data_IF_794806580706
#
_entry.id   IF_794806580706
#
_cell.length_a   1.000
_cell.length_b   1.000
_cell.length_c   1.000
_cell.angle_alpha   90.00
_cell.angle_beta   90.00
_cell.angle_gamma   90.00
#
_symmetry.space_group_name_H-M   'P 1'
#
loop_
_entity.id
_entity.type
_entity.pdbx_description
1 polymer ?
#
# COMPACT_ATOMS: atom_id res chain seq x y z
N UNK A 1 -58.34 -46.99 -11.14
CA UNK A 1 -57.60 -45.79 -10.46
C UNK A 1 -56.23 -46.16 -11.29
N UNK A 2 -55.75 -45.18 -11.66
CA UNK A 2 -54.39 -44.99 -12.40
C UNK A 2 -53.82 -44.09 -12.17
N UNK A 3 -52.57 -44.66 -11.21
CA UNK A 3 -51.60 -43.56 -10.23
C UNK A 3 -50.39 -43.05 -10.93
N UNK A 4 -50.68 -41.54 -11.50
CA UNK A 4 -49.70 -40.94 -11.96
C UNK A 4 -47.90 -40.82 -10.81
N UNK A 5 -46.83 -40.86 -11.58
CA UNK A 5 -45.76 -40.73 -10.80
C UNK A 5 -45.18 -39.60 -11.58
N UNK A 6 -44.98 -38.70 -10.73
CA UNK A 6 -44.33 -37.71 -11.04
C UNK A 6 -42.81 -37.78 -10.47
N UNK A 7 -41.95 -37.64 -11.64
CA UNK A 7 -40.66 -37.73 -11.70
C UNK A 7 -40.50 -36.85 -11.43
N UNK A 8 -39.97 -35.86 -10.12
CA UNK A 8 -39.09 -34.68 -10.09
C UNK A 8 -37.82 -34.73 -11.11
N UNK A 9 -37.42 -34.48 -12.05
CA UNK A 9 -36.07 -34.01 -12.19
C UNK A 9 -34.89 -33.13 -11.18
N UNK A 10 -33.87 -33.39 -10.62
CA UNK A 10 -33.10 -32.53 -9.99
C UNK A 10 -32.61 -32.06 -11.28
N UNK A 11 -32.42 -30.99 -11.58
CA UNK A 11 -31.48 -29.88 -12.71
C UNK A 11 -30.48 -30.01 -11.78
N UNK A 12 -28.97 -30.61 -12.02
CA UNK A 12 -27.80 -29.92 -11.01
C UNK A 12 -27.53 -28.51 -11.85
N UNK A 13 -27.68 -27.40 -10.40
CA UNK A 13 -27.12 -26.44 -10.77
C UNK A 13 -25.63 -26.29 -10.66
N UNK A 14 -25.27 -26.11 -11.71
CA UNK A 14 -23.46 -25.98 -12.44
C UNK A 14 -23.68 -24.44 -11.50
N UNK A 15 -22.75 -24.25 -10.77
CA UNK A 15 -21.80 -23.54 -10.43
C UNK A 15 -20.54 -22.61 -10.89
N UNK A 16 -21.93 -21.86 -12.06
CA UNK A 16 -20.45 -21.18 -12.96
C UNK A 16 -19.73 -20.66 -11.76
N UNK A 17 -18.53 -21.11 -11.87
CA UNK A 17 -17.12 -20.17 -11.52
C UNK A 17 -17.20 -18.57 -11.59
N UNK A 18 -17.25 -17.83 -10.61
CA UNK A 18 -17.34 -16.15 -11.32
C UNK A 18 -16.20 -16.22 -12.05
N UNK A 19 -15.69 -15.57 -13.06
CA UNK A 19 -14.73 -15.18 -13.69
C UNK A 19 -13.62 -14.59 -13.30
N UNK A 20 -12.16 -14.79 -12.72
CA UNK A 20 -11.19 -13.93 -12.06
C UNK A 20 -11.59 -12.73 -12.27
N UNK A 21 -11.37 -11.82 -11.12
CA UNK A 21 -11.14 -10.68 -12.27
C UNK A 21 -10.00 -10.29 -12.58
N UNK A 22 -10.44 -9.38 -13.68
CA UNK A 22 -9.45 -9.16 -14.05
C UNK A 22 -8.13 -8.38 -13.51
N UNK A 23 -6.78 -8.86 -14.04
CA UNK A 23 -5.79 -8.22 -13.17
C UNK A 23 -5.30 -7.15 -13.68
N UNK A 24 -6.07 -5.61 -12.77
CA UNK A 24 -5.66 -4.28 -13.23
C UNK A 24 -4.17 -4.15 -13.88
N UNK A 25 -3.87 -2.72 -14.66
CA UNK A 25 -2.57 -2.70 -14.82
C UNK A 25 -1.40 -2.58 -13.36
N UNK A 26 -0.08 -2.66 -13.81
CA UNK A 26 0.49 -2.62 -12.93
C UNK A 26 1.13 -1.17 -12.42
N UNK A 27 0.74 -0.86 -11.31
CA UNK A 27 1.18 0.29 -9.96
C UNK A 27 2.27 0.23 -9.13
N UNK A 28 3.18 0.76 -10.03
CA UNK A 28 4.82 0.38 -8.85
C UNK A 28 4.65 2.17 -8.30
N UNK A 29 4.88 2.13 -6.96
CA UNK A 29 5.34 3.44 -6.14
C UNK A 29 6.61 3.13 -5.43
N UNK A 30 7.03 4.25 -5.44
CA UNK A 30 8.78 4.05 -4.62
C UNK A 30 8.57 5.49 -3.91
N UNK A 31 8.56 5.25 -2.59
CA UNK A 31 8.70 6.26 -0.89
C UNK A 31 10.49 6.98 -1.27
N UNK A 32 10.85 7.80 -1.41
CA UNK A 32 11.48 8.09 -1.09
C UNK A 32 11.84 9.49 0.33
N UNK A 33 12.20 8.68 1.17
CA UNK A 33 12.08 9.41 2.07
C UNK A 33 13.38 9.97 3.15
N UNK A 34 13.55 11.29 3.52
CA UNK A 34 14.52 12.01 3.90
C UNK A 34 14.08 11.58 5.83
N UNK A 35 15.64 11.18 5.70
CA UNK A 35 15.51 10.51 7.17
C UNK A 35 16.64 11.07 8.12
N UNK A 36 17.06 12.61 8.16
CA UNK A 36 17.69 13.81 8.64
C UNK A 36 17.09 14.15 10.08
N UNK A 37 17.50 14.75 10.29
CA UNK A 37 17.10 15.09 12.02
C UNK A 37 15.49 15.99 12.11
N UNK A 38 15.49 16.46 11.03
CA UNK A 38 14.69 17.46 11.13
C UNK A 38 12.92 16.65 10.86
N UNK A 39 13.54 15.61 9.48
CA UNK A 39 12.17 14.65 9.50
C UNK A 39 11.56 13.86 10.36
N UNK A 40 11.57 14.19 11.54
CA UNK A 40 11.03 13.25 12.52
C UNK A 40 9.09 13.27 12.09
N UNK A 41 8.90 14.59 12.06
CA UNK A 41 7.17 14.48 11.60
C UNK A 41 6.52 14.14 10.38
N UNK A 42 7.98 14.09 9.39
CA UNK A 42 7.47 12.52 8.47
C UNK A 42 7.39 11.53 8.09
N UNK A 43 8.78 10.83 9.30
CA UNK A 43 8.61 9.66 9.45
C UNK A 43 7.19 9.21 9.98
N UNK A 44 7.16 9.90 10.99
CA UNK A 44 5.82 9.30 12.17
C UNK A 44 4.48 9.56 10.87
N UNK A 45 4.63 10.61 10.28
CA UNK A 45 3.37 10.33 9.19
C UNK A 45 3.31 9.28 8.18
N UNK A 46 4.34 9.11 7.43
CA UNK A 46 4.49 7.80 6.68
C UNK A 46 4.07 6.44 7.32
N UNK A 47 4.35 6.83 8.80
CA UNK A 47 4.04 5.35 9.39
C UNK A 47 2.37 5.28 10.20
N UNK A 48 1.85 6.56 10.58
CA UNK A 48 0.56 6.39 10.31
C UNK A 48 -0.74 6.53 9.17
N UNK A 49 -0.08 7.02 8.38
CA UNK A 49 -0.62 7.32 7.55
C UNK A 49 -0.52 6.06 5.84
N UNK A 50 0.86 4.95 5.59
CA UNK A 50 0.69 3.99 4.96
C UNK A 50 -0.18 3.15 4.12
N UNK A 51 -1.46 2.55 5.38
CA UNK A 51 -2.22 2.04 5.00
C UNK A 51 -3.49 2.49 4.48
N UNK A 52 -3.91 4.23 5.44
CA UNK A 52 -4.72 4.99 4.13
C UNK A 52 -4.36 5.33 2.83
N UNK A 53 -2.83 5.55 3.07
CA UNK A 53 -2.70 6.12 0.26
C UNK A 53 -2.79 3.92 0.28
N UNK A 54 -2.73 3.31 0.84
CA UNK A 54 -3.10 2.31 -0.14
C UNK A 54 -4.67 1.96 0.26
N UNK A 55 -5.19 2.65 0.75
CA UNK A 55 -6.15 1.91 0.57
C UNK A 55 -6.99 2.96 -0.55
N UNK A 56 -6.64 4.27 -0.66
CA UNK A 56 -6.38 4.83 -1.94
C UNK A 56 -6.60 4.52 -3.33
N UNK A 57 -5.57 3.87 -3.55
CA UNK A 57 -5.18 2.63 -4.47
C UNK A 57 -5.85 1.52 -4.87
N UNK A 58 -7.09 1.00 -3.53
CA UNK A 58 -7.50 0.15 -3.78
C UNK A 58 -8.57 0.50 -4.75
N UNK A 59 -8.97 1.98 -4.88
CA UNK A 59 -10.39 2.66 -5.61
C UNK A 59 -10.19 2.49 -6.59
N UNK A 60 -9.11 2.34 -7.13
CA UNK A 60 -8.79 2.22 -8.52
C UNK A 60 -9.09 0.74 -9.44
N UNK A 61 -9.69 1.27 -10.45
CA UNK A 61 -10.59 -0.05 -11.34
C UNK A 61 -10.04 -0.57 -12.58
N UNK A 62 -9.29 -1.47 -13.02
CA UNK A 62 -10.13 -2.75 -12.59
C UNK A 62 -8.40 -2.47 -11.30
N UNK A 63 -9.11 -3.09 -10.08
CA UNK A 63 -7.58 -3.17 -8.89
C UNK A 63 -6.30 -3.24 -9.91
N UNK A 64 -5.31 -2.82 -9.20
CA UNK A 64 -4.47 -2.81 -10.01
C UNK A 64 -3.31 -4.06 -9.37
N UNK A 65 -1.91 -4.17 -9.65
CA UNK A 65 -1.32 -4.82 -9.33
C UNK A 65 -0.04 -4.01 -8.84
N UNK A 66 -0.09 -3.73 -7.26
CA UNK A 66 0.40 -2.85 -6.50
C UNK A 66 2.02 -3.05 -5.94
N UNK A 67 2.79 -2.62 -6.41
CA UNK A 67 4.13 -2.92 -6.21
C UNK A 67 4.84 -1.51 -5.03
N UNK A 68 5.52 -2.34 -4.13
CA UNK A 68 5.67 -0.66 -3.17
C UNK A 68 7.20 -1.09 -3.10
N UNK A 69 8.00 0.33 -3.06
CA UNK A 69 9.97 0.34 -3.48
C UNK A 69 9.99 1.60 -2.04
N UNK A 70 11.03 1.48 -1.50
CA UNK A 70 11.51 1.92 -0.12
C UNK A 70 12.78 2.62 -0.44
N UNK A 71 13.46 3.88 -0.30
CA UNK A 71 14.37 4.00 -0.21
C UNK A 71 14.53 5.23 1.37
N UNK A 72 15.21 5.38 1.88
CA UNK A 72 15.61 6.53 2.74
C UNK A 72 17.01 7.24 2.56
N UNK A 73 17.33 8.52 2.95
CA UNK A 73 18.43 9.57 2.60
C UNK A 73 18.50 10.54 3.35
N UNK A 74 19.40 11.45 3.43
CA UNK A 74 19.78 12.03 4.34
C UNK A 74 20.19 11.49 5.96
N UNK A 75 20.41 10.50 6.05
CA UNK A 75 21.12 10.05 7.11
C UNK A 75 22.18 9.90 7.42
N UNK A 76 23.38 10.46 8.03
CA UNK A 76 24.88 10.37 8.27
C UNK A 76 25.07 9.15 8.93
N UNK A 77 24.49 7.99 9.38
CA UNK A 77 24.74 6.52 9.89
C UNK A 77 25.29 5.48 8.73
N UNK A 78 24.68 6.28 7.38
CA UNK A 78 24.07 5.39 6.06
C UNK A 78 25.79 5.56 5.44
N UNK A 79 25.96 4.99 4.18
CA UNK A 79 27.13 4.94 3.51
C UNK A 79 27.44 6.17 2.99
N UNK A 80 28.35 7.31 3.34
CA UNK A 80 28.95 8.51 2.28
C UNK A 80 29.42 8.69 0.95
N UNK A 81 29.72 7.05 0.69
CA UNK A 81 30.28 7.01 -0.96
C UNK A 81 29.05 6.89 -2.02
N UNK A 82 27.63 6.72 -1.04
CA UNK A 82 26.38 6.30 -1.86
C UNK A 82 25.71 7.39 -1.46
N UNK A 83 26.31 9.02 -0.83
CA UNK A 83 25.72 9.99 -0.95
C UNK A 83 24.51 9.47 0.46
N UNK A 84 24.76 8.97 1.43
CA UNK A 84 23.90 9.01 2.44
C UNK A 84 22.19 8.36 2.06
N UNK A 85 22.15 7.33 0.87
CA UNK A 85 21.33 7.15 0.25
C UNK A 85 20.66 5.72 0.53
N UNK A 86 20.10 4.82 1.03
CA UNK A 86 19.90 3.26 1.79
C UNK A 86 18.68 3.04 0.81
N UNK A 87 18.51 2.14 0.15
CA UNK A 87 17.37 0.91 -0.43
C UNK A 87 17.21 0.15 0.72
N UNK A 88 15.75 0.34 1.57
CA UNK A 88 15.28 0.09 2.44
C UNK A 88 14.67 -1.53 1.91
N UNK A 89 13.39 -1.21 0.66
CA UNK A 89 12.83 -2.66 0.14
C UNK A 89 13.13 -2.13 -1.43
N UNK A 90 13.27 -3.55 -2.27
CA UNK A 90 12.82 -3.75 -3.53
C UNK A 90 11.48 -3.51 -3.77
N UNK A 91 10.74 -3.16 -5.21
CA UNK A 91 9.67 -3.19 -5.40
C UNK A 91 8.84 -4.59 -5.00
N UNK A 92 8.09 -4.67 -4.31
CA UNK A 92 7.04 -5.84 -3.47
C UNK A 92 6.00 -5.60 -3.75
N UNK A 93 4.90 -6.64 -3.72
CA UNK A 93 3.85 -6.59 -3.22
C UNK A 93 3.52 -6.92 -2.04
N UNK A 94 4.69 -7.44 -1.22
CA UNK A 94 4.56 -7.42 0.34
C UNK A 94 4.52 -6.05 0.97
N UNK A 95 3.55 -5.56 1.44
CA UNK A 95 3.24 -4.67 1.99
C UNK A 95 3.60 -4.53 3.43
N UNK A 96 3.53 -5.93 4.03
CA UNK A 96 4.15 -5.91 5.17
C UNK A 96 5.64 -5.72 5.53
N UNK A 97 6.43 -6.18 4.52
CA UNK A 97 7.63 -5.76 4.87
C UNK A 97 7.95 -4.53 4.24
N UNK A 98 7.21 -3.49 3.41
CA UNK A 98 7.38 -2.22 3.46
C UNK A 98 6.77 -1.98 5.05
N UNK A 99 5.76 -1.66 5.30
CA UNK A 99 5.41 -1.18 6.99
C UNK A 99 6.24 -1.84 7.71
N UNK A 100 7.23 -2.91 8.08
CA UNK A 100 8.00 -2.76 8.93
C UNK A 100 9.42 -2.35 8.55
N UNK A 101 9.30 -2.20 7.30
CA UNK A 101 10.50 -1.23 6.99
C UNK A 101 10.56 0.20 7.47
N UNK A 102 9.24 0.81 7.39
CA UNK A 102 8.98 2.25 7.50
C UNK A 102 8.83 2.61 9.16
N UNK A 103 8.28 1.13 9.94
CA UNK A 103 8.53 1.90 11.01
C UNK A 103 10.11 1.21 12.00
N UNK A 104 10.76 0.73 10.92
CA UNK A 104 12.20 0.23 11.94
C UNK A 104 13.00 1.83 11.28
N UNK A 105 12.43 2.86 10.33
CA UNK A 105 12.96 4.26 10.03
C UNK A 105 13.21 4.52 11.68
N UNK A 106 14.17 5.49 11.42
CA UNK A 106 14.59 6.44 12.77
C UNK A 106 15.56 7.88 11.86
N UNK A 107 15.49 9.00 12.38
CA UNK A 107 16.20 10.12 11.93
C UNK A 107 17.31 10.37 12.30
N UNK A 108 18.16 10.89 11.79
CA UNK A 108 19.38 11.03 12.33
C UNK A 108 19.51 11.87 13.73
N UNK A 109 20.40 11.44 14.74
CA UNK A 109 21.00 13.26 15.21
C UNK A 109 21.62 14.27 14.89
N UNK A 110 22.29 13.83 13.45
CA UNK A 110 23.07 14.70 13.38
C UNK A 110 23.19 15.13 11.71
N UNK A 111 23.24 16.60 10.97
CA UNK A 111 22.62 16.31 9.51
C UNK A 111 23.93 15.83 8.87
N UNK A 112 23.51 15.90 7.48
CA UNK A 112 24.51 15.24 6.23
C UNK A 112 23.88 15.37 5.05
N UNK A 113 24.27 15.73 4.47
CA UNK A 113 23.84 15.97 2.91
C UNK A 113 22.80 15.35 2.62
N UNK A 114 21.16 15.62 1.91
CA UNK A 114 19.99 15.68 1.89
C UNK A 114 19.90 15.80 0.11
N UNK A 115 20.57 14.80 -0.35
CA UNK A 115 20.56 14.29 -2.13
C UNK A 115 18.95 14.14 -2.85
N UNK A 116 18.69 14.76 -2.71
CA UNK A 116 17.00 14.31 -3.48
C UNK A 116 17.46 13.92 -5.02
N UNK A 117 18.61 14.99 -5.66
CA UNK A 117 18.68 14.16 -7.24
C UNK A 117 19.18 12.75 -7.23
N UNK A 118 20.06 12.17 -6.06
CA UNK A 118 20.75 10.65 -6.10
C UNK A 118 19.89 10.17 -5.56
N UNK A 119 18.97 10.44 -4.83
CA UNK A 119 18.01 9.42 -4.47
C UNK A 119 16.95 8.60 -5.40
N UNK A 120 16.86 9.69 -6.24
CA UNK A 120 16.09 9.62 -7.36
C UNK A 120 16.69 8.67 -8.46
N UNK A 121 17.99 9.26 -8.61
CA UNK A 121 18.67 8.51 -9.76
C UNK A 121 18.65 7.00 -9.51
N UNK A 122 18.95 6.87 -7.88
CA UNK A 122 19.25 5.14 -7.44
C UNK A 122 17.86 4.07 -7.51
N UNK A 123 17.08 5.51 -7.48
CA UNK A 123 15.29 4.75 -7.73
C UNK A 123 15.31 3.96 -8.63
N UNK A 124 15.79 5.01 -9.76
CA UNK A 124 15.55 4.85 -11.41
C UNK A 124 16.01 4.03 -11.88
N UNK A 125 17.55 3.68 -11.31
CA UNK A 125 18.60 2.52 -11.80
C UNK A 125 18.36 1.53 -11.32
N UNK A 126 18.17 1.27 -9.73
CA UNK A 126 18.55 -0.01 -8.96
C UNK A 126 17.25 -0.91 -8.79
N UNK A 127 15.73 -0.60 -9.31
CA UNK A 127 14.68 -0.92 -8.85
C UNK A 127 14.24 -1.77 -10.41
N UNK A 128 13.45 -2.90 -10.16
CA UNK A 128 12.65 -3.90 -10.95
C UNK A 128 11.53 -3.45 -11.45
N UNK A 129 11.85 -1.78 -11.95
CA UNK A 129 10.42 -1.79 -12.60
C UNK A 129 10.05 -2.27 -13.61
N UNK A 130 8.04 -2.38 -13.20
CA UNK A 130 7.26 -2.95 -14.34
C UNK A 130 7.82 -2.46 -16.11
N UNK A 131 7.69 -3.67 -16.87
CA UNK A 131 7.95 -3.69 -18.31
C UNK A 131 7.15 -2.91 -18.86
N UNK A 132 5.74 -3.43 -18.41
CA UNK A 132 4.56 -2.76 -18.82
C UNK A 132 4.45 -1.30 -18.97
N UNK A 133 4.42 -0.81 -20.50
CA UNK A 133 4.41 0.63 -20.69
C UNK A 133 2.93 1.32 -20.42
N UNK A 134 1.87 0.19 -19.93
CA UNK A 134 0.91 1.26 -19.62
C UNK A 134 0.16 1.48 -18.46
N UNK A 135 1.20 0.47 -17.65
CA UNK A 135 1.44 0.56 -15.92
C UNK A 135 2.13 2.04 -15.53
N UNK A 136 1.68 2.67 -14.27
CA UNK A 136 1.73 3.90 -14.24
C UNK A 136 3.02 3.66 -12.48
N UNK A 137 4.34 3.96 -13.56
CA UNK A 137 5.47 3.99 -12.31
C UNK A 137 5.59 5.10 -11.64
N UNK A 138 5.43 5.73 -10.56
CA UNK A 138 5.88 6.68 -9.61
C UNK A 138 6.97 6.96 -8.30
N UNK A 139 7.79 7.62 -8.72
CA UNK A 139 8.41 8.15 -7.34
C UNK A 139 8.12 8.94 -6.45
N UNK A 140 7.80 9.43 -5.20
CA UNK A 140 7.58 10.65 -4.44
C UNK A 140 9.25 10.17 -3.64
N UNK A 141 9.48 12.06 -3.89
CA UNK A 141 10.85 12.35 -3.08
C UNK A 141 9.72 13.22 -2.16
N UNK A 142 10.03 12.75 -0.64
CA UNK A 142 9.94 13.89 0.91
C UNK A 142 11.21 14.05 1.09
N UNK A 143 11.30 15.60 1.56
CA UNK A 143 12.18 16.33 2.24
C UNK A 143 11.84 17.53 2.37
N UNK A 144 12.82 18.45 3.02
CA UNK A 144 12.60 19.81 3.64
C UNK A 144 13.92 20.63 3.12
N UNK A 145 14.77 20.15 3.11
CA UNK A 145 16.18 20.72 2.33
C UNK A 145 16.08 21.11 0.84
N UNK A 146 17.21 21.81 0.37
CA UNK A 146 17.31 22.39 -0.96
C UNK A 146 17.50 21.36 -1.94
N UNK A 147 16.25 20.98 -2.61
CA UNK A 147 16.33 20.03 -3.61
C UNK A 147 18.09 19.72 -4.40
N UNK A 148 18.75 20.96 -4.58
CA UNK A 148 19.85 21.12 -5.74
C UNK A 148 21.54 20.75 -4.97
N UNK A 149 21.61 20.43 -3.48
CA UNK A 149 22.35 19.87 -3.29
C UNK A 149 23.24 19.26 -3.59
N UNK A 150 23.12 17.86 -3.67
CA UNK A 150 23.69 17.27 -5.07
C UNK A 150 24.76 17.87 -6.17
N UNK A 151 25.68 18.35 -6.27
CA UNK A 151 26.79 18.82 -6.99
C UNK A 151 27.39 17.28 -7.85
N UNK A 152 27.32 16.01 -7.89
CA UNK A 152 27.52 15.28 -8.61
C UNK A 152 26.34 14.71 -9.40
N UNK A 153 25.07 14.51 -8.89
CA UNK A 153 24.02 14.35 -9.60
C UNK A 153 23.08 15.86 -9.87
N UNK A 154 22.63 16.37 -11.39
CA UNK A 154 22.05 17.14 -11.79
C UNK A 154 20.79 16.84 -11.79
N UNK A 155 19.98 17.73 -11.24
CA UNK A 155 18.26 17.38 -11.41
C UNK A 155 17.81 17.73 -12.66
N UNK A 156 18.55 17.94 -14.11
CA UNK A 156 18.32 17.95 -15.04
C UNK A 156 18.56 16.38 -15.63
N UNK A 157 19.64 16.06 -15.32
CA UNK A 157 19.97 14.37 -16.24
C UNK A 157 18.64 13.51 -15.27
N UNK A 158 18.76 13.55 -13.80
CA UNK A 158 17.69 12.78 -13.02
C UNK A 158 15.82 13.00 -14.24
N UNK A 159 15.68 14.15 -14.54
CA UNK A 159 14.54 14.59 -15.39
C UNK A 159 14.51 13.81 -16.56
N UNK A 160 15.69 14.02 -17.58
CA UNK A 160 15.73 13.10 -18.93
C UNK A 160 16.04 11.38 -18.88
N UNK A 161 16.28 10.82 -17.80
CA UNK A 161 16.44 9.67 -17.15
C UNK A 161 14.68 9.44 -16.51
N UNK A 162 14.24 9.70 -15.76
CA UNK A 162 13.07 9.65 -15.42
C UNK A 162 12.28 9.71 -16.85
N UNK A 163 12.09 10.42 -17.34
CA UNK A 163 11.28 10.94 -19.11
C UNK A 163 11.39 9.63 -19.66
N UNK A 164 12.91 9.47 -19.80
CA UNK A 164 13.42 7.92 -20.94
C UNK A 164 12.78 6.48 -20.46
N UNK A 165 12.71 6.28 -19.14
CA UNK A 165 11.58 5.63 -19.11
C UNK A 165 10.70 5.74 -18.83
N UNK A 166 9.70 6.61 -18.78
CA UNK A 166 8.14 6.58 -18.59
C UNK A 166 7.79 6.51 -16.73
N UNK A 167 8.93 6.92 -16.10
CA UNK A 167 8.34 7.06 -14.89
C UNK A 167 8.57 8.86 -14.00
N UNK A 168 6.90 8.51 -13.53
CA UNK A 168 6.90 10.36 -12.69
C UNK A 168 7.59 10.12 -11.30
N UNK A 169 8.52 11.43 -11.28
CA UNK A 169 8.79 11.80 -9.68
C UNK A 169 7.98 13.00 -9.23
N UNK A 170 7.41 12.99 -8.36
CA UNK A 170 6.73 14.10 -7.60
C UNK A 170 7.18 14.24 -6.54
N UNK A 171 7.43 15.20 -6.26
CA UNK A 171 7.78 15.47 -4.81
C UNK A 171 7.09 16.27 -3.53
N UNK A 172 7.42 15.66 -2.63
CA UNK A 172 6.60 16.34 -1.20
C UNK A 172 7.37 17.10 -0.16
N UNK A 173 7.59 19.01 -0.36
CA UNK A 173 8.09 19.41 0.06
C UNK A 173 7.57 19.47 1.80
N UNK A 174 8.47 19.11 2.64
CA UNK A 174 8.20 19.07 4.30
C UNK A 174 8.60 20.29 5.17
N UNK A 175 7.78 21.66 4.77
CA UNK A 175 7.54 22.94 4.69
C UNK A 175 6.79 23.79 4.62
N UNK A 176 6.83 25.11 4.80
CA UNK A 176 5.43 26.12 4.29
C UNK A 176 5.55 26.23 2.58
N UNK A 177 4.43 26.57 2.02
CA UNK A 177 4.99 26.91 0.61
C UNK A 177 5.28 27.81 0.13
N UNK A 178 5.75 28.89 1.07
CA UNK A 178 6.04 30.49 1.15
C UNK A 178 7.77 30.24 0.95
N UNK A 179 8.03 28.74 1.42
CA UNK A 179 9.46 29.14 1.95
C UNK A 179 10.65 28.94 0.40
N UNK A 180 11.62 29.68 0.35
CA UNK A 180 12.56 30.00 -0.75
C UNK A 180 12.90 28.08 -1.41
N UNK A 181 13.54 27.24 -0.57
CA UNK A 181 13.10 25.62 -1.24
C UNK A 181 12.10 25.50 -2.26
N UNK A 182 10.71 25.35 -1.83
CA UNK A 182 9.33 24.72 -2.33
C UNK A 182 9.59 25.36 -3.76
N UNK A 183 10.19 25.80 -4.31
CA UNK A 183 10.02 26.34 -5.65
C UNK A 183 11.36 25.33 -6.59
N UNK A 184 12.22 25.19 -6.14
CA UNK A 184 13.53 23.93 -6.23
C UNK A 184 12.32 22.76 -6.31
N UNK A 185 11.86 22.66 -4.92
CA UNK A 185 10.79 20.98 -5.70
C UNK A 185 9.55 20.92 -6.30
N UNK A 186 8.96 22.47 -6.74
CA UNK A 186 8.05 22.21 -7.64
C UNK A 186 8.91 22.15 -9.23
N UNK A 187 10.24 22.55 -9.16
CA UNK A 187 10.84 22.64 -10.39
C UNK A 187 11.31 21.06 -10.88
N UNK A 188 11.25 20.55 -9.69
CA UNK A 188 12.28 19.09 -10.00
C UNK A 188 10.70 18.12 -10.82
N UNK A 189 9.42 18.26 -9.64
CA UNK A 189 8.73 17.70 -9.86
C UNK A 189 7.99 17.96 -11.71
N UNK A 190 8.50 19.11 -12.18
CA UNK A 190 7.62 19.73 -13.24
C UNK A 190 8.44 19.12 -14.47
N UNK A 191 9.69 19.27 -14.55
CA UNK A 191 10.39 18.88 -15.23
C UNK A 191 10.69 16.75 -15.36
N UNK A 192 10.28 16.26 -14.48
CA UNK A 192 9.91 14.89 -14.32
C UNK A 192 8.81 14.59 -14.68
N UNK A 193 7.85 15.19 -15.12
CA UNK A 193 6.61 15.16 -15.76
C UNK A 193 5.03 15.08 -14.80
N UNK A 194 6.11 14.82 -13.25
CA UNK A 194 5.37 14.67 -11.72
C UNK A 194 4.31 16.01 -11.65
N UNK A 195 4.05 15.75 -10.22
CA UNK A 195 3.50 17.26 -9.35
C UNK A 195 3.99 17.67 -7.78
N UNK A 196 4.16 18.43 -7.37
CA UNK A 196 4.49 18.85 -5.92
C UNK A 196 3.19 19.21 -5.33
N UNK A 197 3.93 18.77 -3.98
CA UNK A 197 2.71 19.18 -2.93
C UNK A 197 3.55 19.22 -1.38
N UNK A 198 3.15 19.98 -0.69
CA UNK A 198 3.37 20.56 0.66
C UNK A 198 3.33 20.24 1.61
N UNK A 199 3.80 19.45 3.05
CA UNK A 199 3.15 18.75 4.05
C UNK A 199 3.79 20.15 5.26
N UNK A 200 2.51 20.19 6.35
CA UNK A 200 3.15 21.30 6.92
C UNK A 200 3.74 19.87 8.56
N UNK A 201 4.82 19.68 8.72
CA UNK A 201 5.15 18.44 9.66
C UNK A 201 4.95 19.09 11.03
N UNK A 202 4.62 20.02 10.93
CA UNK A 202 4.03 20.21 12.63
C UNK A 202 2.54 20.36 13.18
N UNK A 203 2.01 20.49 11.81
CA UNK A 203 0.28 20.27 11.74
C UNK A 203 0.29 18.99 11.74
N UNK A 204 0.86 18.32 11.18
CA UNK A 204 0.68 16.64 10.75
C UNK A 204 0.95 16.12 12.54
N UNK A 205 1.69 16.83 13.28
CA UNK A 205 1.27 15.84 14.76
C UNK A 205 0.12 17.01 15.28
N UNK A 206 -0.39 17.61 15.12
CA UNK A 206 -1.67 18.37 15.25
C UNK A 206 -3.29 17.68 15.32
N UNK A 207 -2.88 16.66 13.63
CA UNK A 207 -4.05 15.93 13.37
C UNK A 207 -4.97 15.24 14.00
N UNK A 208 -5.74 15.52 14.61
CA UNK A 208 -7.06 15.08 15.31
C UNK A 208 -7.51 14.08 14.33
N UNK A 209 -7.11 12.56 14.60
CA UNK A 209 -7.92 11.72 14.28
C UNK A 209 -9.65 11.69 14.36
N UNK A 210 -10.56 11.88 13.33
CA UNK A 210 -11.67 12.17 13.15
C UNK A 210 -11.95 10.50 13.45
N UNK A 211 -12.76 10.08 14.53
CA UNK A 211 -13.27 9.27 15.42
C UNK A 211 -14.70 8.54 14.97
N UNK A 212 -14.80 7.48 14.56
CA UNK A 212 -16.18 6.96 13.72
C UNK A 212 -17.03 6.29 14.44
N UNK A 213 -18.21 5.88 14.27
CA UNK A 213 -19.55 4.94 14.52
C UNK A 213 -18.67 4.03 14.06
N UNK A 214 -18.03 3.53 13.58
CA UNK A 214 -17.65 1.72 12.35
C UNK A 214 -16.30 1.31 12.98
N UNK A 215 -15.60 2.40 13.36
CA UNK A 215 -14.28 2.23 13.79
C UNK A 215 -13.94 0.57 14.38
N UNK A 216 -14.78 0.62 15.41
CA UNK A 216 -14.26 -0.39 16.38
C UNK A 216 -14.87 -1.57 15.72
N UNK A 217 -16.01 -1.43 14.84
CA UNK A 217 -16.58 -2.56 13.96
C UNK A 217 -15.74 -3.12 12.99
N UNK A 218 -15.02 -2.14 12.35
CA UNK A 218 -13.92 -2.43 11.53
C UNK A 218 -12.54 -3.40 12.47
N UNK A 219 -12.37 -2.64 13.27
CA UNK A 219 -10.92 -3.01 13.94
C UNK A 219 -11.44 -4.87 14.59
N UNK A 220 -12.56 -4.81 14.92
CA UNK A 220 -12.78 -6.31 15.70
C UNK A 220 -12.57 -7.05 13.85
N UNK A 221 -13.01 -7.22 12.74
CA UNK A 221 -13.33 -7.72 11.70
C UNK A 221 -11.80 -7.30 11.19
N UNK A 222 -11.03 -6.46 11.04
CA UNK A 222 -9.54 -6.38 10.85
C UNK A 222 -8.19 -7.35 12.02
N UNK A 223 -9.04 -8.02 12.59
CA UNK A 223 -8.37 -8.96 13.42
C UNK A 223 -8.86 -10.61 12.85
N UNK A 224 -10.23 -10.09 13.29
CA UNK A 224 -10.74 -11.66 12.28
C UNK A 224 -10.78 -12.18 11.81
N UNK A 225 -10.41 -11.63 10.37
CA UNK A 225 -9.50 -12.42 9.05
C UNK A 225 -8.88 -12.78 9.16
N UNK A 226 -7.56 -12.20 10.21
CA UNK A 226 -6.60 -13.49 10.40
C UNK A 226 -6.40 -14.66 10.39
N UNK A 227 -7.42 -15.26 11.05
CA UNK A 227 -8.07 -16.95 10.84
C UNK A 227 -8.24 -16.82 10.03
N UNK A 228 -8.66 -16.54 8.94
CA UNK A 228 -8.85 -17.04 7.77
C UNK A 228 -8.11 -17.39 6.77
N UNK A 229 -6.71 -16.82 7.03
CA UNK A 229 -5.37 -16.94 6.56
C UNK A 229 -4.70 -18.56 6.95
N UNK A 230 -4.58 -19.65 5.94
CA UNK A 230 -3.84 -20.64 5.57
C UNK A 230 -2.68 -20.55 5.51
N UNK A 231 -1.71 -20.58 6.09
CA UNK A 231 -0.37 -20.15 5.73
C UNK A 231 0.46 -21.88 5.14
N UNK A 232 0.77 -21.78 4.07
CA UNK A 232 1.84 -22.90 3.85
C UNK A 232 3.37 -22.37 3.61
N UNK A 233 3.80 -23.66 3.15
CA UNK A 233 5.43 -23.69 2.61
C UNK A 233 6.41 -22.75 3.38
N UNK A 234 7.28 -22.68 2.94
CA UNK A 234 8.76 -22.93 4.04
C UNK A 234 8.49 -21.18 4.44
N UNK A 235 8.05 -20.25 3.80
CA UNK A 235 7.47 -19.06 4.26
C UNK A 235 6.46 -18.67 5.16
N UNK A 236 5.28 -19.44 5.29
CA UNK A 236 4.03 -18.99 5.61
C UNK A 236 4.23 -19.01 7.14
N UNK A 237 5.06 -19.45 7.74
CA UNK A 237 5.66 -19.25 9.30
C UNK A 237 5.62 -17.74 9.28
N UNK A 238 6.87 -17.06 8.66
CA UNK A 238 7.37 -16.31 8.73
C UNK A 238 6.23 -15.20 8.38
N UNK A 239 5.71 -15.53 7.20
CA UNK A 239 4.78 -14.52 6.72
C UNK A 239 3.76 -14.13 7.71
N UNK A 240 3.18 -15.29 8.22
CA UNK A 240 2.33 -15.14 9.69
C UNK A 240 2.76 -14.36 10.77
N UNK A 241 3.86 -14.21 11.36
CA UNK A 241 4.11 -13.57 12.43
C UNK A 241 4.80 -12.30 11.55
N UNK A 242 5.38 -11.78 10.42
CA UNK A 242 5.37 -10.44 9.96
C UNK A 242 3.78 -9.84 10.18
N UNK A 243 2.56 -10.48 9.82
CA UNK A 243 1.30 -10.38 9.42
C UNK A 243 0.66 -9.24 11.23
N UNK A 244 1.14 -10.81 11.92
CA UNK A 244 0.68 -10.34 13.36
C UNK A 244 1.78 -9.25 14.05
N UNK A 245 3.04 -8.98 13.55
CA UNK A 245 3.62 -8.01 14.11
C UNK A 245 3.23 -6.75 13.40
N UNK A 246 2.69 -6.60 12.28
CA UNK A 246 2.68 -5.61 11.39
C UNK A 246 1.07 -4.56 12.39
N UNK A 247 0.22 -5.63 12.32
CA UNK A 247 -0.94 -5.36 13.18
C UNK A 247 -0.54 -4.60 14.44
N UNK A 248 0.22 -5.44 15.51
CA UNK A 248 0.57 -4.61 16.53
C UNK A 248 1.21 -3.64 15.54
N UNK A 249 2.08 -3.12 15.22
CA UNK A 249 2.81 -1.73 14.81
C UNK A 249 1.97 -0.84 14.45
N UNK A 250 0.43 -0.71 13.93
CA UNK A 250 -0.58 -0.17 13.42
C UNK A 250 -1.03 0.36 14.61
N UNK A 251 -1.44 -0.90 15.53
CA UNK A 251 -1.84 -0.29 17.05
C UNK A 251 -1.30 0.48 17.60
N UNK A 252 -0.07 0.48 17.78
CA UNK A 252 0.82 1.12 18.38
C UNK A 252 1.29 2.52 18.09
N UNK A 253 1.00 2.66 16.74
CA UNK A 253 1.37 3.57 16.06
C UNK A 253 0.20 5.13 16.07
N UNK A 254 -0.74 4.25 16.16
CA UNK A 254 -2.51 5.11 16.17
C UNK A 254 -3.13 4.66 16.00
N UNK A 255 -4.17 4.69 16.88
CA UNK A 255 -6.17 3.40 16.48
C UNK A 255 -6.42 3.35 15.08
N UNK A 256 -6.23 5.27 14.46
CA UNK A 256 -6.46 5.56 13.02
C UNK A 256 -5.54 4.27 11.70
N UNK A 257 -4.25 3.88 12.10
CA UNK A 257 -3.56 3.18 11.92
C UNK A 257 -4.20 1.75 11.39
N UNK A 258 -4.31 1.24 12.67
CA UNK A 258 -5.09 -0.09 12.93
C UNK A 258 -6.40 -0.72 11.70
N UNK A 259 -7.47 1.07 12.28
CA UNK A 259 -8.51 0.39 11.32
C UNK A 259 -8.39 0.68 9.52
N UNK A 260 -7.63 1.42 9.36
CA UNK A 260 -6.69 1.42 7.68
C UNK A 260 -6.12 0.30 7.34
N UNK A 261 -5.42 -0.36 8.56
CA UNK A 261 -4.88 -1.64 8.14
C UNK A 261 -5.98 -2.72 7.96
N UNK A 262 -6.85 -2.83 8.76
CA UNK A 262 -8.01 -3.70 8.66
C UNK A 262 -8.78 -3.89 7.32
N UNK A 263 -8.80 -2.74 7.06
CA UNK A 263 -9.57 -2.49 5.57
C UNK A 263 -8.59 -2.75 4.76
N UNK A 264 -7.04 -2.28 4.38
CA UNK A 264 -5.98 -2.91 3.53
C UNK A 264 -6.62 -4.67 3.85
N UNK A 265 -6.20 -5.14 4.64
CA UNK A 265 -6.13 -6.51 4.52
C UNK A 265 -7.62 -7.16 4.15
N UNK A 266 -8.84 -6.63 4.04
CA UNK A 266 -10.06 -6.85 3.29
C UNK A 266 -10.01 -6.17 2.19
N UNK A 267 -9.14 -5.90 1.42
CA UNK A 267 -8.84 -4.88 0.12
C UNK A 267 -8.31 -5.85 -0.84
N UNK A 268 -8.84 -5.62 -2.03
CA UNK A 268 -7.82 -6.37 -3.20
C UNK A 268 -6.32 -6.32 -3.26
N UNK A 269 -5.98 -5.09 -2.77
CA UNK A 269 -4.79 -4.82 -2.72
C UNK A 269 -3.43 -5.79 -2.10
N UNK A 270 -4.18 -6.74 -0.78
CA UNK A 270 -3.48 -7.48 0.24
C UNK A 270 -3.34 -8.42 -0.41
N UNK A 271 -2.68 -9.47 -0.72
CA UNK A 271 -2.74 -10.68 -1.45
C UNK A 271 -1.02 -11.58 -0.90
N UNK A 272 -1.84 -12.27 -0.83
CA UNK A 272 -0.37 -13.30 0.11
C UNK A 272 -0.41 -14.87 -0.35
N UNK A 273 -0.72 -14.80 -1.86
CA UNK A 273 -0.69 -16.11 -2.64
C UNK A 273 0.46 -17.09 -2.81
N UNK A 274 1.91 -16.56 -2.64
CA UNK A 274 3.23 -17.25 -2.30
C UNK A 274 2.79 -18.25 -0.95
N UNK A 275 2.16 -17.80 0.09
CA UNK A 275 1.88 -18.48 1.72
C UNK A 275 0.71 -18.27 1.71
N UNK A 276 -0.06 -18.47 1.67
CA UNK A 276 -1.67 -18.36 1.64
C UNK A 276 -2.39 -19.05 0.69
N UNK A 277 -3.10 -19.92 1.09
CA UNK A 277 -3.62 -20.49 0.38
C UNK A 277 -5.13 -20.38 -0.14
N UNK A 278 -5.73 -19.40 0.69
CA UNK A 278 -7.11 -19.02 0.40
C UNK A 278 -6.62 -18.01 -0.91
N UNK A 279 -5.68 -16.98 -0.67
CA UNK A 279 -5.05 -16.36 -1.76
C UNK A 279 -4.67 -16.95 -2.73
N UNK A 280 -3.69 -18.07 -2.24
CA UNK A 280 -3.45 -18.76 -3.80
C UNK A 280 -4.60 -19.46 -4.57
N UNK A 281 -5.38 -20.02 -4.04
CA UNK A 281 -6.93 -20.73 -4.75
C UNK A 281 -7.75 -19.72 -5.03
N UNK A 282 -7.81 -18.60 -4.94
CA UNK A 282 -8.51 -17.41 -5.76
C UNK A 282 -7.69 -16.65 -6.72
N UNK A 283 -6.60 -16.51 -6.87
CA UNK A 283 -5.65 -15.75 -8.13
C UNK A 283 -5.33 -16.71 -8.77
N UNK A 284 -5.41 -18.34 -8.81
CA UNK A 284 -4.50 -19.16 -10.24
C UNK A 284 -5.72 -20.14 -10.41
N UNK A 285 -5.73 -19.65 -12.07
CA UNK A 285 -6.82 -20.68 -12.56
C UNK A 285 -6.58 -22.15 -12.53
N UNK A 286 -5.29 -22.40 -12.22
CA UNK A 286 -5.19 -23.61 -11.98
C UNK A 286 -4.42 -24.67 -10.88
N UNK A 287 -5.41 -24.12 -9.75
CA UNK A 287 -5.08 -24.05 -8.52
C UNK A 287 -5.61 -25.24 -7.97
N UNK A 288 -4.65 -26.29 -8.14
CA UNK A 288 -4.80 -28.28 -6.96
C UNK A 288 -4.36 -28.29 -5.99
N UNK A 289 -5.12 -28.25 -4.98
CA UNK A 289 -4.65 -28.24 -3.90
C UNK A 289 -3.58 -29.86 -3.52
N UNK A 290 -3.97 -30.58 -4.72
CA UNK A 290 -2.96 -32.02 -4.64
C UNK A 290 -2.06 -31.79 -5.17
N UNK A 291 -1.52 -30.54 -5.71
CA UNK A 291 -0.07 -30.46 -6.23
C UNK A 291 0.78 -29.86 -5.05
N UNK A 292 -0.10 -29.23 -3.78
CA UNK A 292 0.54 -28.91 -2.82
C UNK A 292 1.32 -30.09 -1.93
N UNK A 293 3.04 -29.82 -1.96
CA UNK A 293 3.15 -31.05 -0.86
C UNK A 293 2.55 -31.22 0.52
N UNK A 294 2.58 -32.11 1.41
CA UNK A 294 1.79 -32.15 2.61
C UNK A 294 2.73 -31.81 3.31
N UNK A 295 4.36 -32.24 3.63
CA UNK A 295 5.44 -31.08 4.13
C UNK A 295 4.12 -29.50 4.34
N UNK A 296 3.91 -29.29 3.74
CA UNK A 296 4.28 -27.64 3.20
C UNK A 296 2.80 -27.12 3.43
N UNK A 297 1.70 -28.08 3.73
CA UNK A 297 0.44 -27.74 4.16
C UNK A 297 0.38 -27.39 5.35
N UNK A 298 -0.45 -26.41 5.72
CA UNK A 298 -0.97 -26.34 7.07
C UNK A 298 -1.25 -27.49 7.95
N UNK A 299 -0.88 -27.07 9.59
CA UNK A 299 -1.06 -28.18 10.46
C UNK A 299 -2.91 -28.51 10.38
N UNK A 300 -3.76 -27.44 10.09
CA UNK A 300 -4.86 -27.44 10.37
C UNK A 300 -5.76 -28.37 9.18
N UNK A 301 -4.66 -28.69 7.71
CA UNK A 301 -4.96 -29.27 6.54
C UNK A 301 -4.65 -30.49 6.67
N UNK A 302 -3.30 -30.69 7.62
CA UNK A 302 -2.50 -32.12 7.80
C UNK A 302 -3.38 -32.83 8.72
N UNK A 303 -4.58 -32.31 9.40
CA UNK A 303 -5.40 -33.18 10.64
C UNK A 303 -6.31 -33.34 9.62
N UNK A 304 -6.91 -33.15 8.62
CA UNK A 304 -8.15 -33.04 8.12
C UNK A 304 -7.78 -34.74 6.94
N UNK A 305 -8.50 -35.39 6.98
CA UNK A 305 -8.58 -36.30 5.62
C UNK A 305 -8.82 -35.75 4.34
N UNK A 306 -7.99 -36.60 3.60
CA UNK A 306 -7.76 -35.78 2.31
C UNK A 306 -9.51 -35.03 1.38
N UNK A 307 -9.90 -35.67 1.38
CA UNK A 307 -11.32 -35.45 1.02
C UNK A 307 -12.09 -34.34 1.54
N UNK A 308 -11.74 -34.15 3.10
CA UNK A 308 -12.33 -32.96 3.93
C UNK A 308 -11.49 -31.49 3.60
N UNK A 309 -10.16 -31.66 3.48
CA UNK A 309 -9.23 -30.56 3.52
C UNK A 309 -10.04 -29.24 2.27
N UNK A 310 -10.59 -29.92 0.45
CA UNK A 310 -11.13 -29.02 -0.33
C UNK A 310 -12.04 -28.01 0.28
N UNK A 311 -13.27 -28.91 1.06
CA UNK A 311 -14.48 -28.15 1.34
C UNK A 311 -13.29 -27.31 2.81
N UNK A 312 -13.01 -27.71 3.41
CA UNK A 312 -12.21 -26.92 4.52
C UNK A 312 -11.76 -25.37 4.06
N UNK A 313 -11.01 -25.37 2.73
CA UNK A 313 -10.57 -24.55 2.18
C UNK A 313 -11.76 -23.53 1.48
N UNK A 314 -12.86 -24.06 0.63
CA UNK A 314 -13.87 -23.42 0.47
C UNK A 314 -14.61 -22.54 1.79
N UNK A 315 -14.66 -23.19 2.63
CA UNK A 315 -15.23 -22.89 3.53
C UNK A 315 -14.70 -21.43 4.51
N UNK A 316 -13.32 -21.76 4.64
CA UNK A 316 -12.30 -20.34 5.00
C UNK A 316 -12.47 -19.12 3.79
N UNK A 317 -12.48 -19.51 2.76
CA UNK A 317 -12.80 -18.58 1.55
C UNK A 317 -13.77 -17.72 1.88
N UNK A 318 -15.11 -18.58 2.05
CA UNK A 318 -16.08 -17.95 2.44
C UNK A 318 -16.13 -17.42 3.61
N UNK A 319 -15.74 -17.29 4.66
CA UNK A 319 -15.70 -16.70 5.66
C UNK A 319 -14.91 -15.68 5.36
N UNK A 320 -13.50 -15.71 4.79
CA UNK A 320 -12.94 -14.48 4.25
C UNK A 320 -13.57 -13.37 3.46
N UNK A 321 -14.62 -13.63 2.76
CA UNK A 321 -15.24 -12.73 1.67
C UNK A 321 -16.38 -12.22 2.38
N UNK A 322 -17.43 -12.74 3.05
CA UNK A 322 -17.96 -12.39 4.25
C UNK A 322 -17.50 -11.24 4.78
N UNK A 323 -16.15 -11.44 5.66
CA UNK A 323 -15.60 -10.30 6.15
C UNK A 323 -15.35 -9.08 5.44
N UNK A 324 -14.25 -9.54 3.67
CA UNK A 324 -14.19 -8.27 3.13
C UNK A 324 -15.10 -7.32 2.59
N UNK A 325 -16.51 -7.93 2.75
CA UNK A 325 -17.56 -7.11 2.08
C UNK A 325 -18.34 -6.34 3.43
N UNK A 326 -18.12 -6.89 4.24
CA UNK A 326 -18.67 -6.17 5.57
C UNK A 326 -18.08 -5.02 6.11
N UNK A 327 -16.19 -5.05 5.41
CA UNK A 327 -15.44 -4.28 5.54
C UNK A 327 -15.67 -2.94 4.39
N UNK A 328 -15.51 -3.32 3.78
CA UNK A 328 -16.23 -2.77 2.53
C UNK A 328 -17.19 -1.66 2.81
N UNK A 329 -18.56 -2.25 3.04
CA UNK A 329 -19.57 -1.28 3.69
C UNK A 329 -19.70 -0.49 4.39
N UNK A 330 -18.44 -0.67 5.28
CA UNK A 330 -18.08 0.15 6.42
C UNK A 330 -17.09 0.81 6.67
N UNK A 331 -16.25 0.62 5.49
CA UNK A 331 -15.26 1.54 4.91
C UNK A 331 -15.87 2.85 4.43
N UNK A 332 -16.95 2.45 3.17
CA UNK A 332 -17.65 3.28 2.77
C UNK A 332 -18.12 4.30 3.05
N UNK A 333 -19.15 4.01 4.20
CA UNK A 333 -19.97 4.48 5.74
C UNK A 333 -19.16 5.42 6.18
N UNK A 334 -17.71 5.01 7.10
CA UNK A 334 -16.62 5.79 7.77
C UNK A 334 -15.63 6.65 6.55
N UNK A 335 -15.92 6.77 5.18
CA UNK A 335 -14.89 7.84 4.45
C UNK A 335 -16.14 8.66 4.38
N UNK A 336 -17.66 8.87 4.29
CA UNK A 336 -18.84 9.59 4.18
C UNK A 336 -19.12 10.28 5.17
N UNK A 337 -18.50 9.60 6.39
CA UNK A 337 -18.75 10.17 7.75
C UNK A 337 -17.62 11.31 7.97
N UNK A 338 -16.22 10.41 7.83
CA UNK A 338 -15.15 11.10 7.79
C UNK A 338 -15.16 12.74 6.74
N UNK A 339 -15.29 12.39 5.46
CA UNK A 339 -15.71 13.66 4.46
C UNK A 339 -16.51 14.75 5.01
N UNK A 340 -17.77 14.07 5.79
CA UNK A 340 -18.59 15.07 6.18
C UNK A 340 -18.28 15.95 7.39
N UNK A 341 -17.12 15.19 7.91
CA UNK A 341 -16.76 15.97 9.75
C UNK A 341 -16.11 16.84 8.77
N UNK A 342 -14.70 16.62 8.02
CA UNK A 342 -13.74 17.02 7.58
C UNK A 342 -14.05 18.43 6.78
N UNK A 343 -15.52 18.64 6.20
CA UNK A 343 -15.84 19.44 5.52
C UNK A 343 -16.32 21.00 6.40
N UNK A 344 -16.96 20.28 7.72
CA UNK A 344 -17.02 20.93 9.00
C UNK A 344 -15.75 21.99 9.60
N UNK A 345 -14.59 21.25 9.52
CA UNK A 345 -13.67 21.90 9.81
C UNK A 345 -12.45 22.18 8.70
N UNK A 346 -12.71 22.06 7.47
CA UNK A 346 -11.37 22.60 6.61
C UNK A 346 -12.09 24.46 5.97
N UNK A 347 -13.37 24.76 6.61
CA UNK A 347 -13.63 26.56 6.95
C UNK A 347 -12.86 27.03 8.16
N UNK A 348 -11.77 26.39 9.04
CA UNK A 348 -10.84 26.61 9.40
C UNK A 348 -9.16 26.80 9.47
N UNK A 349 -8.66 25.52 8.88
CA UNK A 349 -7.09 26.14 8.85
C UNK A 349 -6.45 25.78 7.69
N UNK A 350 -6.99 25.52 6.03
CA UNK A 350 -6.62 25.16 4.50
C UNK A 350 -5.06 24.38 4.38
N UNK A 351 -4.85 23.73 5.52
CA UNK A 351 -3.39 22.51 5.54
C UNK A 351 -4.31 21.44 4.87
N UNK A 352 -2.72 20.76 4.10
CA UNK A 352 -2.96 19.69 3.95
C UNK A 352 -2.10 18.44 4.68
N UNK A 353 -3.03 17.32 4.97
CA UNK A 353 -2.06 16.13 5.60
C UNK A 353 -1.34 15.29 4.49
N UNK A 354 0.02 14.72 4.71
CA UNK A 354 0.39 13.59 3.61
C UNK A 354 -0.22 12.61 2.94
N UNK A 355 -1.48 12.17 3.54
CA UNK A 355 -2.65 11.42 2.83
C UNK A 355 -2.82 12.26 1.78
N UNK A 356 -3.31 13.41 2.16
CA UNK A 356 -4.18 13.97 0.95
C UNK A 356 -3.89 14.52 -0.22
N UNK A 357 -2.50 14.88 -0.05
CA UNK A 357 -1.53 15.35 -0.91
C UNK A 357 -0.89 14.44 -1.98
N UNK A 358 -0.17 13.25 -1.22
CA UNK A 358 -0.42 12.09 -1.92
C UNK A 358 -1.52 11.28 -2.91
N UNK A 359 -2.97 11.24 -1.90
CA UNK A 359 -4.15 10.98 -2.93
C UNK A 359 -4.33 11.93 -4.30
N UNK A 360 -4.28 13.30 -3.66
CA UNK A 360 -5.07 14.42 -4.65
C UNK A 360 -3.58 14.10 -5.99
N UNK A 361 -2.49 13.98 -5.81
CA UNK A 361 -1.37 13.32 -7.13
C UNK A 361 -1.48 12.17 -8.04
N UNK A 362 -2.51 11.09 -6.80
CA UNK A 362 -2.46 9.64 -7.57
C UNK A 362 -3.86 9.93 -8.34
N UNK A 363 -4.55 10.58 -8.06
CA UNK A 363 -5.87 10.06 -8.60
C UNK A 363 -6.08 10.78 -9.70
N UNK A 364 -5.37 12.12 -9.86
CA UNK A 364 -4.77 12.60 -11.35
C UNK A 364 -4.25 11.96 -12.01
N UNK A 365 -3.12 11.54 -11.65
CA UNK A 365 -2.09 10.41 -12.43
C UNK A 365 -2.56 9.24 -13.47
N UNK A 366 -3.44 8.27 -12.01
CA UNK A 366 -4.03 7.39 -12.29
C UNK A 366 -5.17 7.50 -13.50
N UNK A 367 -6.16 8.75 -13.37
CA UNK A 367 -6.69 9.62 -14.65
C UNK A 367 -6.03 9.49 -15.85
N UNK A 368 -4.86 10.03 -16.08
CA UNK A 368 -4.34 10.41 -17.40
C UNK A 368 -4.15 9.69 -17.51
N UNK A 369 -3.89 7.97 -16.97
CA UNK A 369 -3.24 7.27 -17.86
C UNK A 369 -4.24 5.69 -17.96
N UNK A 370 -5.79 6.57 -18.03
CA UNK A 370 -6.61 6.01 -18.54
C UNK A 370 -7.84 5.06 -17.22
N UNK A 371 -7.20 4.96 -15.98
CA UNK A 371 -7.35 4.27 -14.88
C UNK A 371 -8.68 4.91 -14.48
N UNK A 372 -9.62 4.72 -13.97
CA UNK A 372 -10.79 4.55 -12.85
C UNK A 372 -10.29 4.52 -11.74
N UNK A 373 -10.97 6.02 -10.66
CA UNK A 373 -10.92 5.98 -9.57
C UNK A 373 -12.44 5.58 -9.33
N UNK A 374 -12.76 5.08 -8.10
CA UNK A 374 -13.89 5.44 -7.48
C UNK A 374 -14.34 6.60 -6.35
N UNK A 375 -14.92 6.88 -6.07
CA UNK A 375 -15.32 8.02 -5.68
C UNK A 375 -15.21 7.27 -4.15
#
# INVERSE_FOLDING_TARGET
MRAAIFAMMLVPASLLAAPLPETGKPVDIVLCLDTSGSMDGLIDSAKRKLWSFVNELAKVEPTPTLRVGLYSYGNNTYDASRGWVRKEVELTTDLDEVYKRINALKTAAAGSSEFAARVSKYALEELKWSPEKDGLRIIFVCGNEPVDQDKDVSLESVAEQAKGKGILINTIYCGTPTHLDAAGWNTFASKCGGKSSNIDQEGAKAEVAIVTPFDEEIRKLGTKINDTYLWFGTKGAASRANQLAQDGNAAKVAPGAAIERGITKAGGLYKNAECDLIDKMLNEKDFDLKKIKEADLPDELKKLKADDREPYLKKKAGERSEIQKTVSELSTKRAKYIDAERAKQQKLTGEKALDQALRDILKDQATSKGLKVKD
#
